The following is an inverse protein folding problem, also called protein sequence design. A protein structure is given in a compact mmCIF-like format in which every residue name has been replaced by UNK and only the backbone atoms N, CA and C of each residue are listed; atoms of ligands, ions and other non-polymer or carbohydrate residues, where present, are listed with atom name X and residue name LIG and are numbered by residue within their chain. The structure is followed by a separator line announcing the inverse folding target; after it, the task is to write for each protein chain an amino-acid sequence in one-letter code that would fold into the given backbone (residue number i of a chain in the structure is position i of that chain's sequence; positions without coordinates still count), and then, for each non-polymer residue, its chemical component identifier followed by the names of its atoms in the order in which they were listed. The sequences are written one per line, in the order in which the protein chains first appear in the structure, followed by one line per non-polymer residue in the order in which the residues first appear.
data_IF_065730337515
#
_entry.id   IF_065730337515
#
_cell.length_a   1.000
_cell.length_b   1.000
_cell.length_c   1.000
_cell.angle_alpha   90.00
_cell.angle_beta   90.00
_cell.angle_gamma   90.00
#
_symmetry.space_group_name_H-M   'P 1'
#
loop_
_entity.id
_entity.type
_entity.pdbx_description
1 polymer ?
#
# COMPACT_ATOMS: atom_id res chain seq x y z
N UNK A 1 -5.90 28.69 -10.99
CA UNK A 1 -6.02 28.27 -11.39
C UNK A 1 -6.25 27.50 -11.06
N UNK A 2 -6.36 27.55 -10.11
CA UNK A 2 -6.37 27.40 -10.20
C UNK A 2 -6.17 26.68 -9.76
N UNK A 3 -6.23 27.07 -9.51
CA UNK A 3 -6.29 26.43 -8.84
C UNK A 3 -6.29 25.23 -8.89
N UNK A 4 -6.29 25.04 -8.61
CA UNK A 4 -6.80 24.14 -8.42
C UNK A 4 -7.54 23.61 -7.81
N UNK A 5 -7.78 23.61 -7.92
CA UNK A 5 -8.53 22.78 -7.50
C UNK A 5 -8.48 22.25 -6.72
N UNK A 6 -6.85 22.07 -6.14
CA UNK A 6 -6.63 21.13 -5.19
C UNK A 6 -6.91 22.04 -3.55
N UNK A 7 -7.07 21.41 -3.02
CA UNK A 7 -7.20 21.81 -1.46
C UNK A 7 -5.72 22.47 -1.38
N UNK A 8 -5.54 23.81 -0.76
CA UNK A 8 -4.56 23.92 -0.46
C UNK A 8 -3.52 23.20 0.46
N UNK A 9 -4.54 22.50 1.52
CA UNK A 9 -4.00 21.81 2.86
C UNK A 9 -4.01 20.41 2.38
N UNK A 10 -3.20 19.42 2.73
CA UNK A 10 -3.06 18.64 2.48
C UNK A 10 -4.43 17.44 2.40
N UNK A 11 -4.17 16.69 1.71
CA UNK A 11 -6.01 15.75 1.83
C UNK A 11 -5.97 15.18 3.06
N UNK A 12 -7.26 15.18 3.71
CA UNK A 12 -7.76 14.50 4.45
C UNK A 12 -8.29 13.10 4.30
N UNK A 13 -7.81 11.94 4.78
CA UNK A 13 -8.37 10.90 4.29
C UNK A 13 -10.24 11.11 4.94
N UNK A 14 -10.23 11.60 6.13
CA UNK A 14 -11.55 11.98 6.04
C UNK A 14 -12.72 12.81 5.26
N UNK A 15 -11.92 12.92 4.40
CA UNK A 15 -12.91 14.20 3.49
C UNK A 15 -12.90 12.80 2.13
N UNK A 16 -12.98 11.91 2.79
CA UNK A 16 -13.37 10.77 1.50
C UNK A 16 -14.94 10.79 1.34
N UNK A 17 -15.29 10.36 0.70
CA UNK A 17 -17.18 9.63 0.84
C UNK A 17 -16.81 7.97 0.95
N UNK A 18 -17.86 7.20 1.85
CA UNK A 18 -17.46 6.11 1.58
C UNK A 18 -17.24 4.98 0.43
N UNK A 19 -17.75 5.57 -0.81
CA UNK A 19 -17.35 4.86 -1.88
C UNK A 19 -15.86 4.84 -2.26
N UNK A 20 -15.31 5.62 -1.89
CA UNK A 20 -13.83 6.21 -2.29
C UNK A 20 -13.16 5.33 -1.15
N UNK A 21 -13.34 5.29 -0.50
CA UNK A 21 -12.68 4.91 0.97
C UNK A 21 -12.36 3.47 0.71
N UNK A 22 -13.86 2.59 0.15
CA UNK A 22 -14.04 1.62 -0.47
C UNK A 22 -12.42 1.05 -1.52
N UNK A 23 -13.08 2.06 -2.59
CA UNK A 23 -12.09 1.95 -3.53
C UNK A 23 -10.63 1.82 -3.41
N UNK A 24 -10.58 2.73 -2.33
CA UNK A 24 -9.07 3.09 -2.33
C UNK A 24 -8.27 1.82 -1.40
N UNK A 25 -9.69 1.59 -0.84
CA UNK A 25 -8.83 -0.18 -0.13
C UNK A 25 -8.84 -1.23 -0.63
N UNK A 26 -9.64 -0.98 -1.30
CA UNK A 26 -9.16 -2.27 -2.78
C UNK A 26 -7.88 -2.01 -3.58
N UNK A 27 -7.92 -0.75 -4.22
CA UNK A 27 -6.78 -0.54 -5.13
C UNK A 27 -5.14 -0.70 -4.40
N UNK A 28 -5.55 -0.82 -2.43
CA UNK A 28 -4.18 -0.49 -2.10
C UNK A 28 -3.99 -1.93 -1.81
N UNK A 29 -5.41 -2.80 -1.46
CA UNK A 29 -4.75 -4.25 -1.31
C UNK A 29 -3.85 -5.36 -2.57
N UNK A 30 -5.03 -4.55 -3.91
CA UNK A 30 -4.18 -4.89 -5.07
C UNK A 30 -2.48 -4.91 -5.50
N UNK A 31 -2.19 -3.34 -5.07
CA UNK A 31 -1.03 -2.74 -4.70
C UNK A 31 0.23 -3.70 -3.71
N UNK A 32 -0.28 -3.79 -2.62
CA UNK A 32 0.05 -4.90 -1.41
C UNK A 32 0.48 -6.18 -2.22
N UNK A 33 -0.71 -7.00 -2.74
CA UNK A 33 -0.38 -8.01 -3.50
C UNK A 33 0.74 -7.98 -4.42
N UNK A 34 0.77 -7.17 -5.49
CA UNK A 34 1.69 -6.80 -6.90
C UNK A 34 3.19 -6.74 -5.83
N UNK A 35 2.85 -5.72 -4.73
CA UNK A 35 4.41 -5.85 -4.28
C UNK A 35 4.69 -6.99 -3.92
N UNK A 36 4.10 -7.36 -3.03
CA UNK A 36 4.38 -8.93 -1.81
C UNK A 36 4.98 -9.80 -3.08
N UNK A 37 4.58 -9.93 -3.95
CA UNK A 37 4.89 -10.92 -4.87
C UNK A 37 6.22 -10.79 -5.65
N UNK A 38 6.43 -9.66 -6.05
CA UNK A 38 7.59 -8.66 -6.30
C UNK A 38 8.61 -9.20 -5.38
N UNK A 39 8.30 -9.06 -4.26
CA UNK A 39 9.35 -9.35 -2.67
C UNK A 39 9.37 -10.74 -2.76
N UNK A 40 8.59 -11.18 -2.99
CA UNK A 40 8.97 -12.81 -3.06
C UNK A 40 10.01 -13.84 -4.11
N UNK A 41 9.88 -12.73 -4.98
CA UNK A 41 10.48 -13.24 -6.39
C UNK A 41 12.21 -12.75 -6.02
N UNK A 42 11.72 -11.29 -5.39
CA UNK A 42 13.39 -10.80 -5.48
C UNK A 42 13.78 -11.61 -4.09
N UNK A 43 13.16 -12.01 -2.89
CA UNK A 43 14.26 -13.32 -1.96
C UNK A 43 14.45 -14.25 -2.60
N UNK A 44 13.45 -14.45 -3.47
CA UNK A 44 13.71 -16.53 -4.36
C UNK A 44 15.42 -15.92 -4.82
N UNK A 45 15.25 -15.14 -5.83
CA UNK A 45 16.73 -14.59 -6.48
C UNK A 45 17.62 -14.10 -5.66
N UNK A 46 17.69 -13.82 -4.32
CA UNK A 46 18.76 -13.68 -3.72
C UNK A 46 19.58 -15.00 -2.97
N UNK A 47 18.20 -15.43 -2.85
CA UNK A 47 18.68 -16.72 -2.13
C UNK A 47 19.41 -17.66 -3.39
N UNK A 48 18.90 -17.81 -4.41
CA UNK A 48 19.42 -18.72 -5.43
C UNK A 48 21.01 -17.51 -5.64
N UNK A 49 21.46 -17.00 -5.83
CA UNK A 49 22.71 -16.24 -5.45
C UNK A 49 23.78 -16.20 -4.22
N UNK A 50 22.98 -16.60 -2.96
CA UNK A 50 23.81 -16.39 -1.93
C UNK A 50 23.38 -15.23 -1.61
N UNK A 51 22.67 -14.41 -1.55
CA UNK A 51 22.64 -13.05 -0.84
C UNK A 51 21.88 -12.62 -0.29
N UNK A 52 21.69 -11.81 0.54
CA UNK A 52 20.59 -11.55 1.50
C UNK A 52 19.44 -11.08 0.43
N UNK A 53 18.30 -11.23 1.58
CA UNK A 53 16.73 -11.10 1.05
C UNK A 53 16.50 -9.54 1.18
N UNK A 54 15.84 -8.66 0.28
CA UNK A 54 15.72 -7.47 0.43
C UNK A 54 14.63 -7.09 1.92
N UNK A 55 14.61 -6.41 2.13
CA UNK A 55 13.74 -5.77 3.43
C UNK A 55 12.03 -5.59 2.38
N UNK A 56 11.19 -5.66 3.31
CA UNK A 56 9.95 -5.85 2.86
C UNK A 56 10.02 -4.16 3.05
N UNK A 57 10.63 -3.32 3.88
CA UNK A 57 10.19 -1.33 3.41
C UNK A 57 10.93 -1.43 2.10
N UNK A 58 12.09 -1.99 1.54
CA UNK A 58 12.55 -1.77 0.27
C UNK A 58 11.11 -1.54 -0.73
N UNK A 59 10.20 -2.60 -0.92
CA UNK A 59 9.00 -2.80 -1.83
C UNK A 59 7.53 -2.03 -1.37
N UNK A 60 7.70 -1.00 -0.07
CA UNK A 60 6.59 -0.09 0.14
C UNK A 60 5.52 -0.63 0.99
N UNK A 61 5.44 -2.33 1.44
CA UNK A 61 4.77 -2.64 1.84
C UNK A 61 3.77 -2.10 2.77
N UNK A 62 5.20 -1.91 4.20
CA UNK A 62 4.79 -1.42 5.20
C UNK A 62 4.20 0.08 5.02
N UNK A 63 4.41 0.72 4.21
CA UNK A 63 3.56 2.24 3.62
C UNK A 63 2.70 1.50 3.50
N UNK A 64 2.05 1.00 2.41
CA UNK A 64 0.51 0.80 1.95
C UNK A 64 -0.12 -0.02 3.19
N UNK A 65 0.58 -0.83 3.94
CA UNK A 65 -0.33 -1.27 5.04
C UNK A 65 -0.72 -0.03 6.19
N UNK A 66 0.40 1.01 5.83
CA UNK A 66 0.23 1.76 7.24
C UNK A 66 -1.21 2.66 6.32
N UNK A 67 -1.21 3.39 5.37
CA UNK A 67 -2.34 3.91 4.69
C UNK A 67 -3.25 3.42 4.95
N UNK A 68 -3.11 1.96 4.59
CA UNK A 68 -4.60 1.38 4.65
C UNK A 68 -5.44 1.65 6.24
N UNK A 69 -4.24 1.51 6.71
CA UNK A 69 -5.11 1.64 8.41
C UNK A 69 -5.32 3.08 8.57
N UNK A 70 -4.47 3.74 8.08
CA UNK A 70 -5.45 5.30 8.16
C UNK A 70 -6.82 5.42 7.49
N UNK A 71 -6.77 4.84 6.34
CA UNK A 71 -8.18 4.92 5.55
C UNK A 71 -9.08 3.77 6.43
N UNK A 72 -8.75 3.74 7.24
CA UNK A 72 -9.67 2.11 8.31
C UNK A 72 -10.28 1.10 7.39
N UNK A 73 -9.47 1.02 6.40
CA UNK A 73 -8.89 -0.30 6.21
C UNK A 73 -8.62 -1.80 7.59
N UNK A 74 -9.35 -2.71 7.38
CA UNK A 74 -9.11 -3.71 8.80
C UNK A 74 -7.67 -4.26 8.12
N UNK A 75 -6.34 -4.45 9.08
CA UNK A 75 -5.13 -4.69 8.59
C UNK A 75 -5.41 -6.67 8.43
N UNK A 76 -6.24 -7.07 9.69
CA UNK A 76 -6.94 -8.45 9.44
C UNK A 76 -7.33 -8.75 8.13
N UNK A 77 -7.83 -7.90 7.49
CA UNK A 77 -9.01 -8.48 6.37
C UNK A 77 -7.68 -8.66 5.83
N UNK A 78 -6.83 -7.58 5.63
CA UNK A 78 -5.73 -7.57 4.55
C UNK A 78 -4.88 -8.38 4.71
N UNK A 79 -4.19 -9.11 5.76
CA UNK A 79 -3.62 -10.12 5.78
C UNK A 79 -3.91 -11.36 5.61
N UNK A 80 -4.90 -11.23 5.46
CA UNK A 80 -5.83 -13.04 5.04
C UNK A 80 -5.74 -13.21 3.24
N UNK A 81 -5.13 -12.40 2.63
CA UNK A 81 -5.24 -12.38 1.56
C UNK A 81 -4.07 -12.95 1.15
#
# INVERSE_FOLDING_TARGET
MPKHSYPDKPTRVSGLSDDERVLLGEALRALRRERGAAWNAACDAAEARGKRSPSLRAYGIWDITRLARRLGVRAAHWMEE
#
